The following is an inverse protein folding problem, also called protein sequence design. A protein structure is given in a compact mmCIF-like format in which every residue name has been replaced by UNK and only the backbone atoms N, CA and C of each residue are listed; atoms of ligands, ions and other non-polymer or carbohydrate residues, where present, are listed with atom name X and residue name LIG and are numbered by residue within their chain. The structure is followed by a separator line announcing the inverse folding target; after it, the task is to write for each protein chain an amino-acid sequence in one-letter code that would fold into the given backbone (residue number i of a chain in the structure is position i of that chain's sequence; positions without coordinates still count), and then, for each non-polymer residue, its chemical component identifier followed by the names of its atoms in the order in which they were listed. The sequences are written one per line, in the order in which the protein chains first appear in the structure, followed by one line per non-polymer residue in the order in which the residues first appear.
data_IF_252419746189
#
_entry.id   IF_252419746189
#
_cell.length_a   1.000
_cell.length_b   1.000
_cell.length_c   1.000
_cell.angle_alpha   90.00
_cell.angle_beta   90.00
_cell.angle_gamma   90.00
#
_symmetry.space_group_name_H-M   'P 1'
#
loop_
_entity.id
_entity.type
_entity.pdbx_description
1 polymer ?
#
# COMPACT_ATOMS: atom_id res chain seq x y z
N UNK A 1 0.42 2.35 3.19
CA UNK A 1 0.73 1.00 3.77
C UNK A 1 2.75 0.93 3.23
N UNK A 2 2.99 -0.38 3.82
CA UNK A 2 4.62 -0.91 4.01
C UNK A 2 4.81 -1.33 2.35
N UNK A 3 4.13 -1.76 2.02
CA UNK A 3 3.99 -2.56 0.05
C UNK A 3 4.12 -1.09 -0.53
N UNK A 4 3.29 0.17 -0.61
CA UNK A 4 3.32 0.76 -1.10
C UNK A 4 4.19 1.71 -1.38
N UNK A 5 4.64 2.44 -0.16
CA UNK A 5 6.15 3.03 -0.36
C UNK A 5 7.31 2.10 -0.43
N UNK A 6 7.40 1.09 -0.12
CA UNK A 6 8.60 -0.14 -0.74
C UNK A 6 8.09 0.29 -2.18
N UNK A 7 6.94 -0.19 -3.08
CA UNK A 7 6.33 0.11 -4.16
C UNK A 7 7.12 1.41 -5.27
N UNK A 8 6.91 2.35 -4.83
CA UNK A 8 7.29 3.71 -4.89
C UNK A 8 8.73 4.13 -5.01
N UNK A 9 9.79 3.71 -4.10
CA UNK A 9 11.09 3.32 -3.44
C UNK A 9 11.39 2.59 -4.96
N UNK A 10 11.10 1.46 -5.32
CA UNK A 10 11.69 0.26 -6.00
C UNK A 10 11.15 0.69 -7.42
N UNK A 11 9.91 1.61 -7.87
CA UNK A 11 9.74 1.94 -8.94
C UNK A 11 8.77 1.00 -9.96
N UNK A 12 7.85 0.09 -8.94
CA UNK A 12 6.90 -1.06 -9.14
C UNK A 12 6.13 -0.84 -9.29
N UNK A 13 5.12 -0.69 -10.25
CA UNK A 13 3.92 0.07 -10.56
C UNK A 13 3.24 -1.22 -10.85
N UNK A 14 3.69 -2.13 -11.12
CA UNK A 14 2.97 -3.66 -11.83
C UNK A 14 3.08 -5.02 -10.78
N UNK A 15 2.57 -5.98 -10.86
CA UNK A 15 2.57 -7.17 -10.06
C UNK A 15 3.76 -7.79 -10.35
N UNK A 16 4.28 -7.65 -11.40
CA UNK A 16 4.89 -8.47 -12.27
C UNK A 16 6.79 -7.82 -11.38
N UNK A 17 6.47 -6.47 -11.47
CA UNK A 17 7.82 -5.94 -11.06
C UNK A 17 8.12 -6.06 -9.35
N UNK A 18 6.82 -6.13 -8.68
CA UNK A 18 6.76 -6.63 -7.44
C UNK A 18 7.31 -8.24 -7.28
N UNK A 19 7.29 -8.78 -8.40
CA UNK A 19 7.05 -10.66 -8.03
C UNK A 19 8.48 -10.31 -8.42
N UNK A 20 9.08 -9.74 -9.38
CA UNK A 20 10.35 -10.51 -9.75
C UNK A 20 11.06 -9.82 -8.54
N UNK A 21 10.98 -8.78 -7.67
CA UNK A 21 11.81 -8.71 -6.43
C UNK A 21 10.90 -8.94 -5.39
N UNK A 22 10.58 -10.60 -5.39
CA UNK A 22 9.72 -10.36 -4.25
C UNK A 22 10.70 -11.45 -3.37
N UNK A 23 12.03 -11.64 -3.21
CA UNK A 23 13.19 -11.93 -2.30
C UNK A 23 12.80 -10.35 -1.12
N UNK A 24 13.49 -9.63 -1.56
CA UNK A 24 13.51 -8.02 -0.93
C UNK A 24 12.16 -7.36 -0.78
N UNK A 25 11.09 -7.60 -1.46
CA UNK A 25 9.74 -7.15 -0.79
C UNK A 25 9.18 -8.05 0.16
N UNK A 26 9.62 -9.23 0.49
CA UNK A 26 9.08 -10.13 1.46
C UNK A 26 9.85 -9.75 2.93
N UNK A 27 10.83 -9.21 2.43
CA UNK A 27 11.79 -8.38 3.93
C UNK A 27 11.17 -7.13 3.90
N UNK A 28 11.60 -6.36 3.07
CA UNK A 28 10.61 -5.14 3.40
C UNK A 28 9.14 -4.71 4.01
N UNK A 29 7.94 -5.78 3.61
CA UNK A 29 7.27 -5.72 4.51
C UNK A 29 6.77 -6.86 5.70
N UNK A 30 7.86 -7.21 5.97
CA UNK A 30 7.98 -8.27 7.02
C UNK A 30 7.05 -9.64 6.84
N UNK A 31 6.95 -10.09 5.51
CA UNK A 31 6.30 -11.44 5.31
C UNK A 31 6.65 -12.91 6.49
N UNK A 32 5.87 -13.24 7.01
CA UNK A 32 6.14 -14.48 7.56
C UNK A 32 7.41 -15.88 6.79
N UNK A 33 7.87 -16.64 7.01
CA UNK A 33 8.81 -17.64 6.21
C UNK A 33 7.26 -18.39 5.61
N UNK A 34 6.06 -18.54 5.79
CA UNK A 34 5.12 -19.36 5.27
C UNK A 34 4.42 -18.59 3.89
N UNK A 35 4.06 -17.01 4.57
CA UNK A 35 4.01 -16.26 3.27
C UNK A 35 4.63 -15.87 2.68
N UNK A 36 6.28 -15.57 2.70
CA UNK A 36 7.26 -15.71 1.76
C UNK A 36 7.30 -16.51 0.53
N UNK A 37 7.09 -18.09 1.21
CA UNK A 37 6.61 -19.24 0.66
C UNK A 37 5.67 -19.24 -0.78
N UNK A 38 4.71 -18.77 -0.10
CA UNK A 38 3.63 -18.66 -0.98
C UNK A 38 3.89 -17.59 -1.87
N UNK A 39 4.18 -16.74 -1.54
CA UNK A 39 4.75 -15.47 -2.65
C UNK A 39 5.48 -16.24 -3.75
N UNK A 40 6.48 -16.33 -3.00
CA UNK A 40 7.71 -17.55 -4.40
C UNK A 40 7.01 -18.37 -5.05
N UNK A 41 6.51 -19.26 -4.66
CA UNK A 41 5.78 -20.25 -5.30
C UNK A 41 4.65 -19.45 -6.36
N UNK A 42 3.88 -19.09 -6.25
CA UNK A 42 2.74 -18.62 -6.33
C UNK A 42 2.91 -17.15 -6.92
N UNK A 43 3.84 -16.20 -6.86
CA UNK A 43 3.63 -14.87 -7.03
C UNK A 43 3.61 -15.05 -8.66
N UNK A 44 4.29 -15.32 -9.36
CA UNK A 44 4.67 -15.28 -10.67
C UNK A 44 3.23 -15.62 -12.13
N UNK A 45 3.06 -16.88 -11.11
CA UNK A 45 1.51 -17.71 -12.29
C UNK A 45 0.36 -16.40 -11.83
N UNK A 46 0.40 -15.99 -10.52
CA UNK A 46 -1.00 -15.31 -10.49
C UNK A 46 -0.63 -13.44 -10.76
N UNK A 47 0.51 -13.38 -10.80
CA UNK A 47 0.42 -12.10 -11.55
C UNK A 47 0.58 -11.95 -13.47
N UNK A 48 1.01 -13.24 -13.68
CA UNK A 48 0.82 -13.29 -15.24
C UNK A 48 -0.58 -13.91 -15.26
N UNK A 49 -1.89 -13.91 -14.67
CA UNK A 49 -3.13 -14.16 -14.73
C UNK A 49 -3.91 -12.50 -14.27
N UNK A 50 -3.02 -12.11 -14.31
CA UNK A 50 -3.84 -10.92 -13.24
C UNK A 50 -3.48 -9.21 -13.73
N UNK A 51 -2.50 -10.33 -15.37
CA UNK A 51 -1.83 -8.94 -16.62
C UNK A 51 -3.31 -8.62 -17.36
N UNK A 52 -4.25 -9.21 -17.53
CA UNK A 52 -5.39 -8.58 -18.39
C UNK A 52 -6.07 -7.48 -17.48
N UNK A 53 -5.94 -7.79 -16.15
CA UNK A 53 -7.04 -6.61 -15.90
C UNK A 53 -6.08 -5.05 -15.43
N UNK A 54 -4.96 -5.18 -16.25
CA UNK A 54 -3.87 -4.37 -16.23
C UNK A 54 -4.80 -2.77 -16.97
N UNK A 55 -4.97 -1.78 -16.59
CA UNK A 55 -5.35 -0.43 -16.73
C UNK A 55 -4.07 -0.31 -18.35
N UNK A 56 -4.81 -0.33 -19.47
CA UNK A 56 -3.89 0.59 -20.66
C UNK A 56 -3.29 2.26 -19.86
N UNK A 57 -2.08 1.58 -20.70
CA UNK A 57 -0.89 3.13 -19.91
C UNK A 57 -1.48 4.43 -20.28
N UNK A 58 -1.76 5.25 -19.78
CA UNK A 58 -1.73 6.85 -20.02
C UNK A 58 -3.43 6.87 -18.98
N UNK A 59 -4.01 5.51 -18.68
CA UNK A 59 -5.14 5.94 -17.78
C UNK A 59 -4.68 6.17 -16.36
N UNK A 60 -5.02 8.27 -16.37
CA UNK A 60 -4.70 8.47 -14.94
C UNK A 60 -5.70 8.27 -13.81
N UNK A 61 -4.96 7.24 -12.79
CA UNK A 61 -5.68 7.13 -11.68
C UNK A 61 -6.63 8.30 -11.20
N UNK A 62 -7.82 7.72 -11.02
CA UNK A 62 -8.84 9.17 -10.53
C UNK A 62 -8.13 9.51 -9.28
N UNK A 63 -8.09 10.73 -9.41
CA UNK A 63 -7.23 11.46 -7.83
C UNK A 63 -8.93 11.58 -6.80
N UNK A 64 -8.38 10.37 -6.03
CA UNK A 64 -9.14 10.15 -4.98
C UNK A 64 -8.86 11.84 -4.07
N UNK A 65 -9.87 12.76 -4.17
CA UNK A 65 -9.90 13.60 -3.08
C UNK A 65 -9.51 12.66 -1.75
N UNK A 66 -8.40 13.54 -0.96
CA UNK A 66 -8.50 12.79 0.60
C UNK A 66 -9.71 13.44 1.36
N UNK A 67 -10.27 12.83 1.83
CA UNK A 67 -11.27 13.37 2.46
C UNK A 67 -10.92 13.74 4.41
N UNK A 68 -10.63 15.06 4.04
CA UNK A 68 -9.92 15.57 5.36
C UNK A 68 -11.07 15.10 6.54
N UNK A 69 -10.89 14.63 7.32
CA UNK A 69 -12.05 14.05 8.39
C UNK A 69 -11.17 15.15 9.29
N UNK A 70 -12.14 16.41 9.23
CA UNK A 70 -12.47 17.71 10.18
C UNK A 70 -12.67 16.91 11.40
N UNK A 71 -12.09 16.82 12.32
CA UNK A 71 -12.47 16.54 14.27
C UNK A 71 -12.85 17.82 14.57
N UNK A 72 -14.06 17.94 14.89
CA UNK A 72 -14.63 18.52 15.54
C UNK A 72 -14.22 18.67 17.18
N UNK A 73 -13.58 20.42 17.13
CA UNK A 73 -12.90 20.75 18.33
C UNK A 73 -13.81 20.69 19.38
N UNK A 74 -13.70 19.77 20.27
CA UNK A 74 -14.58 19.66 21.36
C UNK A 74 -13.73 20.42 22.73
N UNK A 75 -14.37 22.03 22.25
CA UNK A 75 -13.70 22.68 22.97
C UNK A 75 -13.70 22.74 24.74
N UNK A 76 -12.49 23.15 25.05
CA UNK A 76 -12.07 22.18 26.77
C UNK A 76 -13.25 23.20 27.52
N UNK A 77 -13.79 22.81 28.82
CA UNK A 77 -14.43 23.59 29.45
C UNK A 77 -13.50 24.45 30.51
N UNK A 78 -13.45 26.06 30.40
CA UNK A 78 -12.43 26.25 31.22
C UNK A 78 -12.84 25.81 32.88
N UNK A 79 -11.72 25.52 33.83
CA UNK A 79 -11.59 26.32 35.19
C UNK A 79 -12.00 27.28 35.34
N UNK A 80 -13.19 28.07 36.32
CA UNK A 80 -13.68 29.14 36.94
C UNK A 80 -13.37 28.77 38.17
N UNK A 81 -11.66 28.62 38.40
CA UNK A 81 -11.08 29.12 40.30
C UNK A 81 -11.42 30.49 40.48
N UNK A 82 -12.71 30.27 41.88
CA UNK A 82 -12.46 30.91 43.09
C UNK A 82 -11.92 32.09 43.18
N UNK A 83 -12.85 33.11 43.24
CA UNK A 83 -12.38 34.39 44.89
C UNK A 83 -14.10 34.70 45.27
#
# INVERSE_FOLDING_TARGET
AAAEAWAAEMGAAFLEELVENSEELSIAIGLKPLEKRRLQRQGAEVASKLVQWRPPLGTSRPSVKATQHQVPDHGVPGEQMVQ
#
